data_IF_636734084923
#
_entry.id   IF_636734084923
#
_cell.length_a   1.000
_cell.length_b   1.000
_cell.length_c   1.000
_cell.angle_alpha   90.00
_cell.angle_beta   90.00
_cell.angle_gamma   90.00
#
_symmetry.space_group_name_H-M   'P 1'
#
loop_
_entity.id
_entity.type
_entity.pdbx_description
1 polymer ?
#
# COMPACT_ATOMS: atom_id res chain seq x y z
N UNK A 1 20.50 43.22 -46.19
CA UNK A 1 21.03 42.62 -45.36
C UNK A 1 20.53 41.72 -44.09
N UNK A 2 20.56 40.43 -43.71
CA UNK A 2 19.21 39.65 -43.63
C UNK A 2 19.52 39.56 -41.88
N UNK A 3 18.67 39.92 -40.85
CA UNK A 3 18.50 40.57 -39.34
C UNK A 3 18.34 38.87 -39.31
N UNK A 4 19.08 38.11 -38.85
CA UNK A 4 18.45 37.13 -37.97
C UNK A 4 18.22 37.03 -36.70
N UNK A 5 17.35 37.08 -36.15
CA UNK A 5 16.21 37.14 -34.73
C UNK A 5 16.72 35.81 -34.08
N UNK A 6 17.65 35.95 -33.09
CA UNK A 6 18.35 34.89 -32.24
C UNK A 6 17.13 34.60 -31.25
N UNK A 7 16.23 33.76 -31.38
CA UNK A 7 15.29 33.11 -30.17
C UNK A 7 16.04 32.62 -29.11
N UNK A 8 16.30 32.91 -28.25
CA UNK A 8 16.83 32.25 -27.23
C UNK A 8 15.92 31.25 -25.93
N UNK A 9 15.87 29.85 -26.46
CA UNK A 9 15.03 29.01 -25.63
C UNK A 9 15.81 28.55 -24.23
N UNK A 10 15.55 29.71 -23.22
CA UNK A 10 16.11 29.61 -21.79
C UNK A 10 15.16 28.01 -21.56
N UNK A 11 16.15 26.59 -21.51
CA UNK A 11 15.82 25.84 -21.25
C UNK A 11 16.38 25.34 -19.53
N UNK A 12 15.07 26.39 -18.82
CA UNK A 12 15.03 26.23 -17.19
C UNK A 12 14.90 24.62 -16.42
N UNK A 13 15.99 23.54 -16.62
CA UNK A 13 16.46 22.43 -15.50
C UNK A 13 15.74 22.83 -14.72
N UNK A 14 14.54 22.85 -14.11
CA UNK A 14 14.25 22.73 -12.48
C UNK A 14 14.79 21.72 -12.45
N UNK A 15 15.86 21.49 -12.22
CA UNK A 15 16.13 20.07 -11.04
C UNK A 15 15.94 20.00 -9.55
N UNK A 16 14.28 20.17 -9.59
CA UNK A 16 13.28 19.48 -8.12
C UNK A 16 14.05 18.19 -7.97
N UNK A 17 14.99 18.49 -6.93
CA UNK A 17 16.02 17.57 -5.93
C UNK A 17 14.59 17.19 -5.53
N UNK A 18 13.50 16.11 -6.09
CA UNK A 18 12.28 15.11 -5.14
C UNK A 18 12.94 14.67 -3.82
N UNK A 19 12.41 15.28 -2.99
CA UNK A 19 12.91 14.73 -1.15
C UNK A 19 11.91 13.48 -1.50
N UNK A 20 12.42 12.33 -0.17
CA UNK A 20 12.16 11.89 0.25
C UNK A 20 11.22 12.32 1.45
N UNK A 21 9.79 11.94 1.48
CA UNK A 21 9.04 12.58 2.31
C UNK A 21 8.84 11.54 3.29
N UNK A 22 8.88 11.76 4.49
CA UNK A 22 7.79 10.55 5.14
C UNK A 22 6.37 9.77 4.92
N UNK A 23 6.52 8.74 4.90
CA UNK A 23 5.00 8.71 4.74
C UNK A 23 4.08 8.83 5.82
N UNK A 24 4.91 8.61 6.72
CA UNK A 24 3.44 9.39 8.23
C UNK A 24 3.30 10.68 7.91
N UNK A 25 4.05 11.58 7.31
CA UNK A 25 3.01 12.63 7.11
C UNK A 25 2.50 12.57 5.75
N UNK A 26 1.95 12.17 5.47
CA UNK A 26 1.01 11.81 3.95
C UNK A 26 -0.44 11.10 4.68
N UNK A 27 -1.63 11.23 3.67
CA UNK A 27 -2.97 10.82 4.20
C UNK A 27 -3.03 9.36 3.55
N UNK A 28 -2.74 8.33 4.58
CA UNK A 28 -2.71 7.33 5.23
C UNK A 28 -4.26 7.21 5.63
N UNK A 29 -5.21 6.92 4.80
CA UNK A 29 -6.01 6.30 5.71
C UNK A 29 -6.61 5.02 6.09
N UNK A 30 -6.92 5.25 7.74
CA UNK A 30 -6.47 3.72 8.40
C UNK A 30 -8.25 3.39 8.56
N UNK A 31 -8.27 2.18 8.35
CA UNK A 31 -9.54 1.59 8.78
C UNK A 31 -9.60 0.24 9.35
N UNK A 32 -9.92 0.35 11.28
CA UNK A 32 -10.29 -1.17 11.77
C UNK A 32 -11.31 -1.78 11.73
N UNK A 33 -11.15 -3.51 11.73
CA UNK A 33 -12.24 -4.27 11.39
C UNK A 33 -12.33 -5.00 12.17
N UNK A 34 -13.44 -5.21 12.84
CA UNK A 34 -13.56 -6.68 13.93
C UNK A 34 -14.92 -7.27 13.77
N UNK A 35 -16.30 -6.69 13.07
CA UNK A 35 -16.82 -7.36 12.87
C UNK A 35 -17.29 -7.12 11.76
N UNK A 36 -18.28 -8.12 11.13
CA UNK A 36 -19.10 -7.70 9.78
C UNK A 36 -19.71 -6.44 9.36
N UNK A 37 -19.43 -5.73 8.52
CA UNK A 37 -19.64 -4.41 7.65
C UNK A 37 -18.93 -3.71 6.89
N UNK A 38 -20.16 -2.50 6.82
CA UNK A 38 -19.56 -2.17 5.18
C UNK A 38 -19.16 -0.94 5.37
N UNK A 39 -18.18 -0.19 4.74
CA UNK A 39 -17.53 1.37 4.34
C UNK A 39 -16.77 1.58 3.18
N UNK A 40 -16.47 2.68 3.16
CA UNK A 40 -16.42 3.10 1.81
C UNK A 40 -14.97 3.79 1.99
N UNK A 41 -13.97 3.80 0.80
CA UNK A 41 -12.80 4.36 0.60
C UNK A 41 -12.71 4.50 -0.72
N UNK A 42 -12.76 6.40 -1.01
CA UNK A 42 -12.84 7.25 -2.17
C UNK A 42 -14.19 6.27 -3.11
N UNK A 43 -13.72 5.68 -4.36
CA UNK A 43 -15.27 5.11 -5.25
C UNK A 43 -15.26 3.75 -4.71
N UNK A 44 -14.98 3.24 -3.93
CA UNK A 44 -15.16 1.58 -3.30
C UNK A 44 -15.57 1.53 -2.20
N UNK A 45 -16.70 0.14 -2.38
CA UNK A 45 -17.31 -0.04 -1.18
C UNK A 45 -16.85 -1.68 -0.85
N UNK A 46 -16.46 -1.66 0.67
CA UNK A 46 -15.69 -2.53 1.44
C UNK A 46 -17.46 -3.35 1.84
N UNK A 47 -17.25 -4.67 1.54
CA UNK A 47 -18.31 -5.28 2.68
C UNK A 47 -17.75 -6.54 3.09
N UNK A 48 -17.22 -6.86 4.27
CA UNK A 48 -16.49 -7.13 5.53
C UNK A 48 -17.66 -8.29 6.11
N UNK A 49 -17.32 -9.84 6.11
CA UNK A 49 -17.72 -10.55 6.91
C UNK A 49 -16.76 -11.19 7.43
N UNK A 50 -16.90 -11.26 9.14
CA UNK A 50 -15.83 -11.56 9.92
C UNK A 50 -16.67 -12.81 10.85
N UNK A 51 -15.74 -13.26 10.57
CA UNK A 51 -15.75 -15.08 11.72
C UNK A 51 -14.79 -14.62 12.49
N UNK A 52 -15.38 -15.20 14.09
CA UNK A 52 -14.88 -15.22 15.13
C UNK A 52 -13.57 -16.61 15.63
N UNK A 53 -13.95 -17.43 14.48
CA UNK A 53 -13.34 -18.62 15.03
C UNK A 53 -12.22 -18.84 13.68
N UNK A 54 -12.30 -18.11 12.72
CA UNK A 54 -11.42 -18.33 11.29
C UNK A 54 -10.48 -19.10 11.39
N UNK A 55 -9.91 -18.91 12.39
CA UNK A 55 -8.33 -19.62 12.60
C UNK A 55 -8.01 -20.28 13.81
N UNK A 56 -7.43 -20.87 13.86
CA UNK A 56 -6.93 -21.47 15.16
C UNK A 56 -5.39 -21.98 15.48
N UNK A 57 -4.72 -21.71 16.47
CA UNK A 57 -3.31 -22.15 16.71
C UNK A 57 -3.65 -22.80 18.19
N UNK A 58 -2.63 -23.39 18.60
CA UNK A 58 -2.70 -24.51 20.00
C UNK A 58 -2.52 -23.74 21.12
N UNK A 59 -1.66 -22.46 21.17
CA UNK A 59 -1.43 -21.45 21.83
C UNK A 59 -2.44 -20.32 22.55
N UNK A 60 -3.44 -20.11 21.47
CA UNK A 60 -4.49 -19.19 21.14
C UNK A 60 -5.64 -19.68 21.19
N UNK A 61 -5.78 -20.69 20.96
CA UNK A 61 -7.09 -21.14 20.50
C UNK A 61 -7.61 -21.42 19.28
N UNK A 62 -9.04 -20.80 19.12
CA UNK A 62 -9.35 -20.09 17.88
C UNK A 62 -9.69 -18.44 18.29
N UNK A 63 -9.48 -18.08 16.99
CA UNK A 63 -9.13 -16.42 16.86
C UNK A 63 -10.02 -15.97 15.12
N UNK A 64 -10.40 -15.09 15.59
CA UNK A 64 -11.01 -14.15 13.87
C UNK A 64 -10.47 -13.65 12.85
N UNK A 65 -11.03 -13.32 12.18
CA UNK A 65 -10.63 -13.23 10.76
C UNK A 65 -11.73 -12.19 9.80
N UNK A 66 -11.45 -12.18 8.61
CA UNK A 66 -12.32 -11.79 7.98
C UNK A 66 -12.57 -13.12 6.89
N UNK A 67 -13.72 -13.63 6.86
CA UNK A 67 -14.10 -14.75 6.13
C UNK A 67 -14.12 -14.33 4.36
N UNK A 68 -14.88 -13.12 4.53
CA UNK A 68 -15.22 -12.96 2.88
C UNK A 68 -15.00 -11.45 3.31
N UNK A 69 -14.14 -10.46 2.14
CA UNK A 69 -13.99 -9.40 1.87
C UNK A 69 -14.36 -8.98 0.39
N UNK A 70 -15.93 -8.10 0.50
CA UNK A 70 -16.09 -8.10 -0.95
C UNK A 70 -16.09 -6.85 -1.49
N UNK A 71 -15.10 -6.39 -2.64
CA UNK A 71 -15.10 -5.36 -2.75
C UNK A 71 -16.08 -4.65 -3.74
N UNK A 72 -16.67 -3.14 -3.97
CA UNK A 72 -16.93 -2.91 -4.75
C UNK A 72 -17.14 -2.30 -5.69
N UNK A 73 -16.39 -1.21 -7.12
CA UNK A 73 -16.65 0.17 -7.37
C UNK A 73 -18.02 0.67 -8.24
N UNK A 74 -18.58 1.51 -7.87
CA UNK A 74 -19.69 1.04 -7.71
C UNK A 74 -20.50 0.32 -7.42
N UNK A 75 -21.91 -0.23 -8.55
CA UNK A 75 -22.53 -1.42 -8.15
C UNK A 75 -22.11 -2.56 -8.56
N UNK A 76 -20.77 -2.55 -9.27
CA UNK A 76 -19.84 -3.90 -9.72
C UNK A 76 -18.99 -4.30 -8.69
N UNK A 77 -19.24 -6.03 -8.08
CA UNK A 77 -18.44 -6.80 -7.57
C UNK A 77 -16.65 -6.26 -8.07
N UNK A 78 -15.78 -5.88 -7.61
CA UNK A 78 -14.47 -6.67 -8.31
C UNK A 78 -13.66 -7.07 -7.84
N UNK A 79 -13.86 -7.51 -6.68
CA UNK A 79 -13.10 -8.61 -5.83
C UNK A 79 -13.72 -9.90 -4.66
N UNK A 80 -13.33 -10.95 -4.83
CA UNK A 80 -13.52 -11.61 -3.30
C UNK A 80 -12.76 -11.84 -2.94
N UNK A 81 -11.70 -11.57 -1.53
CA UNK A 81 -11.06 -12.04 -0.76
C UNK A 81 -11.76 -12.73 -0.02
N UNK A 82 -11.09 -14.33 0.54
CA UNK A 82 -11.54 -15.20 1.68
C UNK A 82 -10.38 -15.64 2.68
N UNK A 83 -11.00 -15.59 4.17
CA UNK A 83 -9.89 -16.25 4.84
C UNK A 83 -9.07 -15.35 5.12
N UNK A 84 -9.35 -13.77 5.23
CA UNK A 84 -8.29 -13.09 5.57
C UNK A 84 -7.95 -13.24 7.48
N UNK A 85 -6.79 -13.83 7.93
CA UNK A 85 -7.05 -13.70 9.33
C UNK A 85 -6.24 -12.48 9.95
N UNK A 86 -6.93 -12.81 11.29
CA UNK A 86 -6.13 -11.74 11.83
C UNK A 86 -4.88 -12.17 12.55
N UNK A 87 -3.93 -11.98 12.10
CA UNK A 87 -2.39 -12.61 12.20
C UNK A 87 -1.96 -12.53 13.74
N UNK A 88 -2.87 -11.38 14.64
CA UNK A 88 -1.86 -11.25 16.17
C UNK A 88 -3.39 -11.69 17.10
N UNK A 89 -4.28 -12.52 16.20
CA UNK A 89 -5.61 -12.55 17.37
C UNK A 89 -6.03 -11.28 18.35
N UNK A 90 -5.44 -9.94 17.80
CA UNK A 90 -6.23 -9.08 18.74
C UNK A 90 -7.35 -8.67 18.40
N UNK A 91 -8.22 -9.75 17.67
CA UNK A 91 -9.53 -9.85 17.29
C UNK A 91 -10.17 -8.16 16.58
N UNK A 92 -8.80 -7.91 15.44
CA UNK A 92 -9.10 -6.81 14.91
C UNK A 92 -8.09 -7.26 13.32
N UNK A 93 -8.51 -6.35 12.01
CA UNK A 93 -7.59 -5.82 11.36
C UNK A 93 -7.66 -4.82 10.77
N UNK A 94 -6.31 -4.30 10.52
CA UNK A 94 -6.38 -2.60 10.62
C UNK A 94 -5.62 -2.73 8.99
N UNK A 95 -6.71 -2.05 8.03
CA UNK A 95 -6.53 -1.75 6.54
C UNK A 95 -6.08 -0.51 6.39
N UNK A 96 -4.90 -0.41 5.80
CA UNK A 96 -4.26 1.07 5.16
C UNK A 96 -4.63 1.26 3.91
N UNK A 97 -4.90 2.60 3.49
CA UNK A 97 -5.58 2.84 2.17
C UNK A 97 -4.19 4.23 1.88
N UNK A 98 -3.92 3.68 0.81
CA UNK A 98 -2.65 4.87 0.28
C UNK A 98 -2.64 4.39 -1.18
N UNK A 99 -1.92 5.11 -2.18
CA UNK A 99 -1.53 4.86 -3.53
C UNK A 99 0.09 4.54 -3.94
N UNK A 100 -0.11 3.25 -3.43
CA UNK A 100 1.21 2.41 -2.96
C UNK A 100 2.08 2.70 -4.70
N UNK A 101 1.76 2.21 -5.60
CA UNK A 101 2.17 2.38 -6.56
C UNK A 101 2.77 3.44 -7.59
N UNK A 102 1.74 4.51 -6.87
CA UNK A 102 1.76 5.93 -7.45
C UNK A 102 1.32 6.30 -8.72
N UNK A 103 0.05 5.15 -9.09
CA UNK A 103 -0.74 5.49 -10.24
C UNK A 103 -2.06 6.33 -10.31
N UNK A 104 -2.21 6.38 -9.23
CA UNK A 104 -3.68 7.47 -8.80
C UNK A 104 -4.55 6.95 -8.52
N UNK A 105 -4.71 5.44 -8.36
CA UNK A 105 -5.89 4.79 -7.87
C UNK A 105 -4.98 3.88 -6.41
N UNK A 106 -6.52 3.96 -5.47
CA UNK A 106 -6.26 3.43 -4.25
C UNK A 106 -6.20 2.59 -3.63
N UNK A 107 -5.05 1.77 -3.24
CA UNK A 107 -4.31 0.41 -3.08
C UNK A 107 -4.67 0.11 -1.55
N UNK A 108 -4.65 -0.97 -1.25
CA UNK A 108 -4.42 -1.38 0.81
C UNK A 108 -4.03 -2.43 0.83
N UNK A 109 -3.10 -2.18 2.02
CA UNK A 109 -2.63 -2.79 2.63
C UNK A 109 -3.52 -3.87 4.16
N UNK A 110 -2.61 -4.61 4.78
CA UNK A 110 -3.54 -5.52 6.08
C UNK A 110 -2.05 -6.33 6.57
N UNK A 111 -2.11 -6.43 7.81
CA UNK A 111 -0.60 -6.87 8.66
C UNK A 111 -0.72 -8.44 7.73
N UNK A 112 0.60 -8.51 7.80
CA UNK A 112 0.80 -10.32 7.83
C UNK A 112 0.94 -10.69 9.22
N UNK A 113 2.09 -10.16 10.01
CA UNK A 113 2.60 -10.23 11.07
C UNK A 113 2.39 -8.99 11.81
N UNK A 114 2.58 -8.85 13.01
CA UNK A 114 2.78 -8.16 14.18
C UNK A 114 3.49 -8.18 15.40
N UNK A 115 5.00 -8.21 15.93
CA UNK A 115 5.78 -8.69 16.96
C UNK A 115 6.19 -6.91 17.09
N UNK A 116 7.60 -7.01 16.99
CA UNK A 116 8.34 -5.90 16.92
C UNK A 116 8.24 -4.79 16.06
N UNK A 117 7.82 -5.19 14.84
CA UNK A 117 7.71 -4.91 13.37
C UNK A 117 6.29 -5.09 13.29
N UNK A 118 5.64 -4.27 12.57
CA UNK A 118 4.50 -4.65 11.60
C UNK A 118 4.49 -4.83 10.11
N UNK A 119 4.84 -6.25 9.37
CA UNK A 119 4.78 -6.57 7.95
C UNK A 119 3.18 -6.71 7.77
N UNK A 120 3.32 -6.02 6.27
CA UNK A 120 2.46 -5.87 5.90
C UNK A 120 2.32 -6.61 4.00
N UNK A 121 1.12 -7.35 3.79
CA UNK A 121 0.99 -7.37 2.58
C UNK A 121 -0.20 -6.59 2.03
N UNK A 122 0.02 -6.39 0.78
CA UNK A 122 -0.20 -4.69 -0.31
C UNK A 122 -1.14 -5.53 -1.02
N UNK A 123 -2.60 -5.03 -1.64
CA UNK A 123 -3.39 -5.25 -2.40
C UNK A 123 -3.14 -3.93 -3.37
N UNK A 124 -2.70 -3.90 -4.61
CA UNK A 124 -2.54 -3.26 -5.86
C UNK A 124 -3.94 -3.46 -6.66
N UNK A 125 -4.63 -2.25 -6.89
CA UNK A 125 -5.40 -1.46 -8.05
C UNK A 125 -5.20 -1.51 -9.31
N UNK A 126 -5.70 -2.58 -10.41
CA UNK A 126 -5.40 -2.97 -11.58
C UNK A 126 -6.65 -2.01 -12.33
N UNK A 127 -5.97 -0.59 -12.99
CA UNK A 127 -7.61 -0.58 -13.60
C UNK A 127 -7.70 -0.77 -14.66
N UNK A 128 -7.07 -1.89 -15.43
CA UNK A 128 -7.26 -2.25 -16.65
C UNK A 128 -8.08 -3.33 -16.44
N UNK A 129 -7.48 -4.50 -15.75
CA UNK A 129 -8.24 -5.35 -15.14
C UNK A 129 -10.04 -5.43 -14.04
N UNK A 130 -9.15 -3.81 -13.64
CA UNK A 130 -10.76 -3.72 -12.94
C UNK A 130 -10.99 -4.88 -11.42
N UNK A 131 -9.73 -5.12 -11.25
CA UNK A 131 -9.64 -5.88 -9.66
C UNK A 131 -8.38 -5.25 -9.06
N UNK A 132 -8.66 -5.74 -7.98
CA UNK A 132 -7.18 -5.72 -6.47
C UNK A 132 -6.46 -7.06 -7.50
N UNK A 133 -5.29 -6.90 -6.94
CA UNK A 133 -3.89 -7.95 -7.32
C UNK A 133 -3.01 -7.56 -5.99
N UNK A 134 -2.97 -8.86 -4.95
CA UNK A 134 -2.33 -9.07 -4.33
C UNK A 134 -0.55 -9.75 -4.56
N UNK A 135 0.03 -8.80 -4.57
CA UNK A 135 1.63 -8.24 -5.23
C UNK A 135 2.18 -9.43 -4.67
N UNK A 136 2.97 -10.70 -4.59
CA UNK A 136 3.82 -11.07 -3.50
C UNK A 136 5.67 -9.90 -2.98
N UNK A 137 5.79 -9.81 -3.91
CA UNK A 137 6.93 -9.20 -4.45
C UNK A 137 7.08 -7.23 -3.55
N UNK A 138 5.64 -7.19 -2.75
CA UNK A 138 5.68 -6.02 -1.72
C UNK A 138 5.30 -6.92 -0.31
N UNK A 139 5.37 -7.81 -0.02
CA UNK A 139 5.14 -8.16 1.07
C UNK A 139 6.19 -7.54 2.02
N UNK A 140 6.04 -8.08 3.65
CA UNK A 140 6.82 -7.37 4.12
C UNK A 140 7.74 -6.43 4.19
N UNK A 141 7.21 -5.42 3.00
CA UNK A 141 8.04 -4.10 3.00
C UNK A 141 7.76 -3.42 4.08
N UNK A 142 8.11 -2.79 4.60
CA UNK A 142 8.08 -1.70 5.58
C UNK A 142 8.09 0.05 5.01
N UNK A 143 7.25 0.83 4.19
CA UNK A 143 7.53 1.75 4.07
C UNK A 143 7.52 2.89 4.68
N UNK A 144 8.76 3.53 5.02
CA UNK A 144 9.25 4.47 5.63
C UNK A 144 9.13 6.24 5.00
N UNK A 145 9.51 6.53 3.37
CA UNK A 145 9.63 7.44 2.85
C UNK A 145 8.89 6.88 1.44
N UNK A 146 8.55 8.31 0.87
CA UNK A 146 7.92 8.19 -0.58
C UNK A 146 8.45 9.47 -0.88
N UNK A 147 9.11 9.51 -2.16
CA UNK A 147 9.09 10.24 -3.70
C UNK A 147 8.16 9.73 -4.23
N UNK A 148 6.93 10.78 -4.59
CA UNK A 148 6.15 10.57 -5.46
C UNK A 148 6.66 11.36 -7.24
N UNK A 149 7.61 12.34 -7.10
CA UNK A 149 8.31 12.61 -8.18
C UNK A 149 8.64 11.69 -8.80
N UNK A 150 9.86 11.00 -8.41
CA UNK A 150 10.56 10.00 -8.91
C UNK A 150 10.29 8.41 -8.52
N UNK A 151 8.78 8.42 -8.02
CA UNK A 151 8.48 7.07 -7.95
C UNK A 151 9.05 6.44 -7.18
N UNK A 152 9.68 6.85 -5.76
CA UNK A 152 10.32 5.87 -5.14
C UNK A 152 9.98 5.83 -3.54
N UNK A 153 10.31 4.78 -3.11
CA UNK A 153 9.77 4.54 -1.56
C UNK A 153 11.40 4.01 -0.86
N UNK A 154 11.84 4.41 0.17
CA UNK A 154 12.57 3.98 1.06
C UNK A 154 11.75 2.99 2.21
N UNK A 155 12.41 1.94 2.77
CA UNK A 155 11.84 1.25 4.06
C UNK A 155 12.10 1.44 5.40
N UNK A 156 11.94 1.47 6.14
CA UNK A 156 11.97 1.89 7.46
C UNK A 156 13.43 0.83 8.26
N UNK A 157 14.19 1.29 8.63
CA UNK A 157 15.07 0.46 9.38
C UNK A 157 14.39 -0.81 10.33
N UNK A 158 15.52 -1.88 10.59
CA UNK A 158 15.55 -2.64 11.72
C UNK A 158 16.20 -1.88 13.64
N UNK A 159 15.30 -1.61 13.95
CA UNK A 159 15.60 -0.65 14.81
C UNK A 159 16.40 0.56 14.63
N UNK A 160 18.18 0.03 15.40
CA UNK A 160 19.19 1.09 14.76
C UNK A 160 19.88 1.22 13.88
N UNK A 161 19.70 0.12 13.21
CA UNK A 161 20.54 -0.54 12.00
C UNK A 161 20.08 0.10 11.00
N UNK A 162 21.08 1.16 9.77
CA UNK A 162 20.86 1.29 8.86
C UNK A 162 20.30 0.43 7.24
N UNK A 163 19.81 -0.16 7.59
CA UNK A 163 19.61 -1.29 6.47
C UNK A 163 18.35 -0.98 5.47
N UNK A 164 17.94 0.09 5.68
CA UNK A 164 16.79 0.56 4.52
C UNK A 164 17.24 0.20 3.30
N UNK A 165 16.35 -0.07 2.66
CA UNK A 165 16.17 -0.17 1.05
C UNK A 165 15.25 0.65 0.40
N UNK A 166 16.01 1.28 -0.91
CA UNK A 166 15.48 2.11 -1.59
C UNK A 166 15.10 1.44 -3.12
N UNK A 167 13.62 1.46 -3.45
CA UNK A 167 13.56 0.96 -4.79
C UNK A 167 12.59 2.13 -5.51
N UNK A 168 12.67 1.77 -6.79
CA UNK A 168 12.14 2.48 -7.63
C UNK A 168 10.77 1.92 -7.99
N UNK A 169 9.89 2.38 -8.18
CA UNK A 169 8.54 2.01 -8.48
C UNK A 169 8.27 1.84 -9.89
N UNK A 170 7.66 0.84 -10.82
CA UNK A 170 7.29 0.75 -12.12
C UNK A 170 6.45 -0.11 -12.38
N UNK A 171 5.36 0.32 -12.23
CA UNK A 171 3.89 -0.10 -12.19
C UNK A 171 3.27 -0.62 -10.54
N UNK A 172 3.79 -2.25 -11.08
CA UNK A 172 3.57 -2.95 -9.92
C UNK A 172 4.92 -3.63 -9.49
N UNK A 173 5.84 -2.94 -10.26
CA UNK A 173 7.01 -3.77 -9.80
C UNK A 173 8.08 -3.15 -9.16
N UNK A 174 9.08 -3.41 -8.14
CA UNK A 174 9.58 -2.72 -7.26
C UNK A 174 11.24 -3.26 -8.05
N UNK A 175 12.06 -2.42 -8.25
CA UNK A 175 13.56 -2.47 -8.36
C UNK A 175 14.54 -1.61 -7.55
N UNK A 176 15.17 -2.18 -6.79
CA UNK A 176 15.88 -1.98 -5.92
C UNK A 176 17.04 -1.26 -6.71
N UNK A 177 17.38 -0.22 -5.85
CA UNK A 177 18.50 1.29 -6.82
C UNK A 177 19.36 1.28 -5.65
N UNK A 178 20.77 1.40 -5.55
CA UNK A 178 21.76 1.64 -4.75
C UNK A 178 21.76 3.19 -3.92
N UNK A 179 21.49 3.27 -2.71
CA UNK A 179 21.70 4.47 -2.03
C UNK A 179 23.03 4.79 -1.97
N UNK A 180 23.09 6.27 -2.64
CA UNK A 180 24.70 6.79 -3.10
C UNK A 180 24.65 7.62 -1.37
#
# INVERSE_FOLDING_TARGET
MKNRLLFYFFFFTVSLNAQLLDLKDKDIVFKTVNKSQIFKVNNFKFNVTWDKKLSYSNNLGSYGGIKELKIYKGNKLVNVFKNIEDPNALNQIVFRFFDYNLDGYIDFSVQIDSGKSTWEKYYLYNPTENKYEHIETWDYLRIQKIDKTNKRILTQPDGNVDNRELFKIEGVKLIEIKRK
#
